data_IF_479840219324
#
_entry.id   IF_479840219324
#
_cell.length_a   1.000
_cell.length_b   1.000
_cell.length_c   1.000
_cell.angle_alpha   90.00
_cell.angle_beta   90.00
_cell.angle_gamma   90.00
#
_symmetry.space_group_name_H-M   'P 1'
#
loop_
_entity.id
_entity.type
_entity.pdbx_description
1 polymer ?
#
# COMPACT_ATOMS: atom_id res chain seq x y z
N UNK A 1 -6.04 -21.61 -10.02
CA UNK A 1 -6.28 -22.11 -8.43
C UNK A 1 -4.95 -21.26 -7.66
N UNK A 2 -5.06 -20.47 -6.79
CA UNK A 2 -4.00 -20.04 -5.67
C UNK A 2 -3.93 -20.88 -4.68
N UNK A 3 -2.92 -21.72 -4.13
CA UNK A 3 -2.88 -23.01 -3.29
C UNK A 3 -2.32 -21.86 -1.98
N UNK A 4 -2.43 -22.69 -0.90
CA UNK A 4 -1.84 -21.90 0.28
C UNK A 4 -0.45 -22.18 0.54
N UNK A 5 0.32 -21.51 0.92
CA UNK A 5 2.10 -21.55 1.08
C UNK A 5 2.74 -20.73 -0.36
N UNK A 6 4.26 -21.04 -0.05
CA UNK A 6 5.28 -20.27 -0.77
C UNK A 6 4.65 -21.16 -2.21
N UNK A 7 4.63 -19.81 -3.02
CA UNK A 7 4.64 -20.80 -4.72
C UNK A 7 5.02 -19.36 -5.66
N UNK A 8 5.32 -19.71 -6.84
CA UNK A 8 5.41 -19.14 -7.83
C UNK A 8 3.68 -18.24 -8.96
N UNK A 9 3.89 -17.58 -9.17
CA UNK A 9 2.49 -16.93 -9.89
C UNK A 9 2.95 -16.69 -11.18
N UNK A 10 1.78 -17.12 -12.05
CA UNK A 10 2.06 -16.19 -13.49
C UNK A 10 1.17 -15.19 -13.45
N UNK A 11 1.06 -14.16 -14.13
CA UNK A 11 0.66 -13.00 -14.34
C UNK A 11 -0.86 -12.73 -13.87
N UNK A 12 -1.41 -13.92 -14.91
CA UNK A 12 -3.18 -14.24 -14.24
C UNK A 12 -3.30 -14.66 -12.87
N UNK A 13 -3.02 -15.33 -12.09
CA UNK A 13 -2.71 -15.45 -10.80
C UNK A 13 -2.32 -14.01 -9.99
N UNK A 14 -0.93 -13.81 -10.35
CA UNK A 14 -0.87 -13.08 -9.42
C UNK A 14 -1.95 -11.56 -9.43
N UNK A 15 -2.99 -11.40 -10.77
CA UNK A 15 -3.62 -10.42 -10.59
C UNK A 15 -5.08 -10.65 -9.79
N UNK A 16 -5.04 -12.04 -9.80
CA UNK A 16 -6.51 -12.94 -9.25
C UNK A 16 -6.33 -12.97 -7.57
N UNK A 17 -4.92 -12.58 -7.48
CA UNK A 17 -4.59 -12.53 -5.85
C UNK A 17 -4.89 -11.47 -5.40
N UNK A 18 -4.55 -9.84 -5.93
CA UNK A 18 -4.90 -8.83 -5.64
C UNK A 18 -5.79 -7.92 -5.88
N UNK A 19 -6.42 -8.89 -6.69
CA UNK A 19 -8.19 -8.41 -6.84
C UNK A 19 -9.22 -9.30 -5.64
N UNK A 20 -8.80 -10.45 -5.62
CA UNK A 20 -9.53 -11.28 -4.29
C UNK A 20 -9.75 -10.42 -3.22
N UNK A 21 -10.98 -10.60 -2.96
CA UNK A 21 -11.69 -9.71 -1.74
C UNK A 21 -12.53 -10.66 -1.16
N UNK A 22 -13.33 -11.56 -1.81
CA UNK A 22 -14.77 -11.98 -0.87
C UNK A 22 -14.65 -13.04 0.07
N UNK A 23 -13.52 -13.98 0.12
CA UNK A 23 -13.06 -14.60 1.24
C UNK A 23 -12.34 -14.44 2.11
N UNK A 24 -11.92 -13.33 2.10
CA UNK A 24 -10.86 -12.52 3.39
C UNK A 24 -12.02 -12.40 4.22
N UNK A 25 -11.58 -12.64 5.44
CA UNK A 25 -12.41 -12.84 6.74
C UNK A 25 -12.40 -11.53 7.07
N UNK A 26 -10.94 -10.60 6.72
CA UNK A 26 -10.85 -9.24 7.28
C UNK A 26 -11.36 -8.19 6.15
N UNK A 27 -12.17 -8.43 4.85
CA UNK A 27 -12.44 -7.78 3.61
C UNK A 27 -11.22 -6.82 2.94
N UNK A 28 -11.38 -5.77 2.73
CA UNK A 28 -10.89 -4.72 2.15
C UNK A 28 -9.41 -4.78 3.32
N UNK A 29 -9.40 -4.36 4.47
CA UNK A 29 -8.22 -5.13 4.85
C UNK A 29 -7.18 -6.34 4.57
N UNK A 30 -7.74 -7.64 4.49
CA UNK A 30 -7.17 -8.61 3.65
C UNK A 30 -6.82 -8.98 2.11
N UNK A 31 -7.50 -7.48 1.66
CA UNK A 31 -7.24 -7.12 0.45
C UNK A 31 -5.27 -6.29 0.18
N UNK A 32 -5.56 -5.64 1.15
CA UNK A 32 -3.98 -4.55 1.53
C UNK A 32 -2.87 -5.89 1.49
N UNK A 33 -3.64 -6.73 2.91
CA UNK A 33 -1.82 -7.76 2.74
C UNK A 33 -1.78 -8.50 1.53
N UNK A 34 -2.59 -8.87 0.56
CA UNK A 34 -2.58 -9.50 -0.69
C UNK A 34 -1.49 -8.90 -1.42
N UNK A 35 -1.90 -7.50 -1.30
CA UNK A 35 -1.09 -6.20 -2.23
C UNK A 35 0.15 -6.06 -1.43
N UNK A 36 0.40 -5.92 -0.15
CA UNK A 36 1.86 -5.91 0.13
C UNK A 36 2.66 -7.09 -0.44
N UNK A 37 1.84 -8.39 0.06
CA UNK A 37 2.84 -9.29 -0.60
C UNK A 37 3.13 -9.42 -2.23
N UNK A 38 2.31 -9.27 -2.79
CA UNK A 38 2.78 -8.96 -3.94
C UNK A 38 3.90 -7.83 -4.49
N UNK A 39 3.54 -6.48 -3.77
CA UNK A 39 4.45 -5.84 -4.34
C UNK A 39 5.88 -6.21 -3.30
N UNK A 40 6.35 -6.80 -2.55
CA UNK A 40 7.08 -7.15 -1.89
C UNK A 40 8.09 -7.97 -2.72
N UNK A 41 7.51 -9.29 -2.80
CA UNK A 41 7.49 -10.46 -3.67
C UNK A 41 8.13 -10.05 -4.95
N UNK A 42 7.65 -9.06 -5.52
CA UNK A 42 7.33 -8.04 -6.95
C UNK A 42 9.07 -7.50 -6.99
N UNK A 43 9.58 -6.80 -5.85
CA UNK A 43 10.44 -5.81 -5.27
C UNK A 43 11.56 -6.59 -5.34
N UNK A 44 11.64 -7.99 -4.66
CA UNK A 44 12.35 -8.94 -4.86
C UNK A 44 12.72 -9.90 -5.60
N UNK A 45 11.79 -10.03 -6.47
CA UNK A 45 12.29 -10.71 -7.98
C UNK A 45 13.44 -9.33 -9.29
N UNK A 46 12.41 -8.11 -9.03
CA UNK A 46 12.88 -7.19 -9.71
C UNK A 46 14.67 -6.89 -9.55
N UNK A 47 14.97 -6.99 -7.47
CA UNK A 47 16.27 -7.00 -7.66
C UNK A 47 16.92 -8.08 -7.87
N UNK A 48 16.86 -9.04 -8.70
CA UNK A 48 17.19 -10.58 -8.91
C UNK A 48 17.32 -10.04 -9.91
N UNK A 49 16.88 -9.07 -11.12
CA UNK A 49 17.05 -8.56 -12.71
C UNK A 49 17.97 -7.59 -12.52
N UNK A 50 19.29 -8.27 -13.63
CA UNK A 50 19.96 -7.36 -14.48
C UNK A 50 19.72 -5.94 -14.88
N UNK A 51 20.60 -5.24 -14.85
CA UNK A 51 19.77 -3.56 -15.47
C UNK A 51 19.57 -3.36 -16.90
N UNK A 52 20.67 -4.62 -17.57
CA UNK A 52 19.89 -4.80 -19.08
C UNK A 52 18.66 -5.64 -19.27
N UNK A 53 18.32 -6.24 -17.96
CA UNK A 53 16.67 -7.31 -18.51
C UNK A 53 15.96 -6.24 -17.74
N UNK A 54 16.10 -5.23 -17.39
CA UNK A 54 15.01 -4.43 -16.61
C UNK A 54 15.34 -2.92 -17.33
N UNK A 55 16.18 -2.80 -18.09
CA UNK A 55 15.61 -1.84 -19.41
C UNK A 55 14.90 -2.24 -20.54
N UNK A 56 15.48 -3.29 -21.06
CA UNK A 56 13.99 -4.03 -21.87
C UNK A 56 12.52 -3.87 -21.50
N UNK A 57 12.66 -4.52 -20.09
CA UNK A 57 11.20 -4.36 -19.68
C UNK A 57 10.87 -2.93 -19.55
N UNK A 58 11.62 -1.76 -18.93
CA UNK A 58 10.99 -0.31 -19.16
C UNK A 58 10.46 0.04 -20.77
N UNK A 59 11.63 -0.29 -21.67
CA UNK A 59 11.00 0.04 -22.76
C UNK A 59 9.46 -0.75 -23.07
N UNK A 60 9.64 -1.96 -22.83
CA UNK A 60 8.47 -2.64 -23.56
C UNK A 60 7.05 -2.04 -22.95
N UNK A 61 6.85 -1.82 -21.51
CA UNK A 61 6.21 -0.67 -20.99
C UNK A 61 5.56 0.24 -21.44
N UNK A 62 6.67 1.24 -21.96
CA UNK A 62 6.52 2.65 -22.52
C UNK A 62 6.46 2.34 -24.16
N UNK A 63 6.98 1.35 -24.45
CA UNK A 63 6.36 1.26 -26.31
C UNK A 63 4.93 1.06 -26.47
N UNK A 64 4.62 0.21 -25.75
CA UNK A 64 3.14 -0.40 -25.86
C UNK A 64 1.97 0.35 -25.15
N UNK A 65 2.39 1.51 -23.91
CA UNK A 65 2.08 1.96 -23.09
C UNK A 65 0.86 1.47 -21.94
N UNK A 66 2.17 0.93 -21.77
CA UNK A 66 1.15 -0.26 -20.53
C UNK A 66 0.72 0.53 -19.15
N UNK A 67 1.62 1.68 -18.93
CA UNK A 67 1.46 2.64 -17.86
C UNK A 67 1.25 3.80 -18.03
N UNK A 68 0.43 4.47 -17.52
CA UNK A 68 0.10 6.22 -17.55
C UNK A 68 0.88 6.66 -16.75
N UNK A 69 2.71 7.40 -16.80
CA UNK A 69 3.34 7.83 -16.68
C UNK A 69 3.95 9.14 -16.89
N UNK A 70 4.21 10.58 -16.20
CA UNK A 70 5.15 11.78 -17.04
C UNK A 70 6.63 11.28 -16.54
N UNK A 71 6.56 9.83 -16.52
CA UNK A 71 7.93 9.78 -15.88
C UNK A 71 8.98 9.59 -17.39
N UNK A 72 10.08 9.85 -18.07
CA UNK A 72 10.72 9.28 -18.75
C UNK A 72 11.61 8.45 -18.82
N UNK A 73 12.11 7.71 -19.46
CA UNK A 73 12.89 6.13 -19.31
C UNK A 73 14.16 6.66 -18.95
N UNK A 74 14.75 7.82 -19.29
CA UNK A 74 16.27 7.94 -18.14
C UNK A 74 15.40 8.09 -16.66
N UNK A 75 14.22 9.01 -16.09
CA UNK A 75 14.13 9.16 -14.55
C UNK A 75 13.64 7.57 -14.19
N UNK A 76 13.03 7.13 -15.04
CA UNK A 76 12.55 5.56 -14.13
C UNK A 76 14.05 4.56 -14.16
N UNK A 77 15.05 4.65 -15.34
CA UNK A 77 15.89 3.92 -15.52
C UNK A 77 17.09 4.15 -13.90
N UNK A 78 17.28 5.81 -14.02
CA UNK A 78 17.89 5.88 -12.66
C UNK A 78 17.03 5.86 -11.33
N UNK A 79 15.95 6.03 -11.45
CA UNK A 79 15.08 5.47 -9.65
C UNK A 79 15.26 4.32 -9.50
N UNK A 80 15.44 3.19 -11.13
CA UNK A 80 15.56 1.55 -10.95
C UNK A 80 16.92 1.67 -10.22
N UNK A 81 18.52 1.84 -10.84
CA UNK A 81 19.40 1.66 -10.46
C UNK A 81 19.48 2.45 -8.64
N UNK A 82 18.87 3.18 -8.08
CA UNK A 82 18.60 3.72 -6.72
C UNK A 82 17.96 2.67 -6.09
N UNK A 83 16.45 2.47 -6.43
CA UNK A 83 15.83 1.65 -5.55
C UNK A 83 16.54 0.04 -5.61
N UNK A 84 17.61 -0.19 -6.22
CA UNK A 84 18.24 -1.80 -6.17
C UNK A 84 19.34 -1.44 -4.95
N UNK A 85 19.67 -0.59 -4.90
CA UNK A 85 20.42 -0.46 -3.52
C UNK A 85 19.49 0.04 -2.07
N UNK A 86 18.55 -0.12 -2.38
CA UNK A 86 18.07 -0.35 -1.05
C UNK A 86 17.32 -1.75 -0.44
N UNK A 87 18.05 -2.10 0.71
CA UNK A 87 17.41 -3.28 1.44
C UNK A 87 16.34 -3.07 1.34
N UNK A 88 15.32 -4.91 1.45
CA UNK A 88 13.87 -4.61 1.55
C UNK A 88 13.49 -3.95 2.99
N UNK A 89 14.39 -4.17 4.16
CA UNK A 89 14.18 -4.43 5.34
C UNK A 89 14.06 -2.88 5.08
N UNK A 90 14.16 -1.83 4.43
CA UNK A 90 14.13 -0.11 4.66
C UNK A 90 13.05 0.40 4.03
N UNK A 91 12.32 -0.97 3.43
CA UNK A 91 11.30 -0.12 2.35
C UNK A 91 9.97 -0.78 2.85
N UNK A 92 9.15 -0.22 4.02
CA UNK A 92 7.90 0.74 4.81
C UNK A 92 6.34 0.62 4.04
N UNK A 93 5.42 -0.30 4.12
CA UNK A 93 4.35 -0.02 3.92
C UNK A 93 3.64 0.10 4.77
N UNK A 94 3.37 1.51 5.27
CA UNK A 94 2.00 1.97 5.79
C UNK A 94 0.25 2.01 5.94
N UNK A 95 -0.49 0.94 6.54
CA UNK A 95 -1.99 1.28 6.76
C UNK A 95 -1.70 3.19 6.54
N UNK A 96 -3.24 3.69 5.84
CA UNK A 96 -3.53 4.70 6.69
C UNK A 96 -4.04 5.18 7.68
N UNK A 97 -3.66 5.62 8.96
CA UNK A 97 -4.07 5.82 10.07
C UNK A 97 -6.06 6.08 10.32
N UNK A 98 -6.71 5.31 11.15
CA UNK A 98 -8.09 5.30 10.72
C UNK A 98 -8.78 3.81 10.96
N UNK A 99 -10.32 4.34 10.78
CA UNK A 99 -11.64 3.32 10.92
C UNK A 99 -12.20 2.75 9.58
N UNK A 100 -12.72 1.90 9.71
CA UNK A 100 -13.88 1.75 8.59
C UNK A 100 -15.06 2.46 9.25
N UNK A 101 -16.20 2.85 8.67
CA UNK A 101 -16.98 4.10 9.09
C UNK A 101 -18.32 3.81 7.96
N UNK A 102 -19.58 3.46 8.37
CA UNK A 102 -20.61 3.78 7.57
C UNK A 102 -21.12 5.05 7.63
N UNK A 103 -20.74 5.87 6.98
CA UNK A 103 -21.58 7.14 6.48
C UNK A 103 -23.03 7.29 6.02
N UNK A 104 -23.88 7.51 7.08
CA UNK A 104 -24.88 8.02 6.88
C UNK A 104 -25.24 9.17 6.03
N UNK A 105 -25.59 9.81 4.78
CA UNK A 105 -25.65 11.35 4.19
C UNK A 105 -26.98 11.47 4.73
N UNK A 106 -27.35 12.97 4.86
CA UNK A 106 -28.04 13.28 5.35
C UNK A 106 -29.97 13.28 4.51
N UNK A 107 -29.36 13.47 3.37
CA UNK A 107 -30.69 12.60 2.34
C UNK A 107 -30.03 11.52 1.36
N UNK A 108 -30.17 10.81 2.11
CA UNK A 108 -29.99 8.99 1.17
C UNK A 108 -30.69 9.35 0.31
N UNK A 109 -31.74 9.57 -0.04
CA UNK A 109 -32.22 8.97 -1.58
C UNK A 109 -32.43 7.14 -1.47
N UNK A 110 -31.82 6.80 -2.69
CA UNK A 110 -31.86 4.77 -2.50
C UNK A 110 -30.59 4.37 -1.55
N UNK A 111 -29.93 4.81 -0.98
CA UNK A 111 -28.60 4.32 -0.77
C UNK A 111 -28.81 4.86 1.01
N UNK A 112 -28.65 3.95 1.80
CA UNK A 112 -28.69 4.30 2.96
C UNK A 112 -27.72 4.53 3.73
N UNK A 113 -26.42 4.20 3.43
CA UNK A 113 -25.10 4.36 3.72
C UNK A 113 -23.83 3.99 2.70
N UNK A 114 -22.75 4.80 3.22
CA UNK A 114 -21.45 4.60 2.52
C UNK A 114 -20.13 3.69 3.54
N UNK A 115 -19.91 2.72 2.73
CA UNK A 115 -18.96 2.11 4.16
C UNK A 115 -17.62 2.99 3.35
N UNK A 116 -16.76 3.75 4.25
CA UNK A 116 -15.65 5.04 4.50
C UNK A 116 -14.55 4.48 4.97
N UNK A 117 -13.59 5.04 4.70
CA UNK A 117 -12.31 5.10 5.38
C UNK A 117 -11.82 6.46 6.52
N UNK A 118 -12.36 6.22 7.45
CA UNK A 118 -11.80 7.28 8.05
C UNK A 118 -11.01 7.78 9.04
N UNK A 119 -10.41 8.73 8.33
CA UNK A 119 -8.53 9.25 8.96
C UNK A 119 -8.83 9.72 9.98
N UNK A 120 -8.00 9.42 11.15
CA UNK A 120 -7.35 9.51 12.36
C UNK A 120 -6.33 11.20 12.17
N UNK A 121 -7.23 12.41 12.44
CA UNK A 121 -6.11 13.39 12.23
C UNK A 121 -4.79 13.05 13.30
N UNK A 122 -4.85 13.37 14.21
CA UNK A 122 -3.29 13.10 14.62
C UNK A 122 -2.58 11.77 14.08
N UNK A 123 -2.75 10.55 14.45
CA UNK A 123 -1.88 9.94 13.59
C UNK A 123 -1.79 9.70 12.82
N UNK A 124 -2.37 10.20 11.45
CA UNK A 124 -2.19 10.52 10.04
C UNK A 124 -1.00 12.24 9.98
N UNK A 125 -0.94 13.02 10.73
CA UNK A 125 -0.08 13.96 11.29
C UNK A 125 1.22 13.43 11.68
N UNK A 126 1.26 12.39 11.92
CA UNK A 126 2.45 11.60 13.23
C UNK A 126 2.95 10.65 12.32
N UNK A 127 2.62 10.31 11.53
CA UNK A 127 3.15 9.23 10.12
C UNK A 127 3.49 10.03 9.22
N UNK A 128 2.98 11.44 8.80
CA UNK A 128 3.35 12.44 7.48
C UNK A 128 4.86 13.04 8.23
N UNK A 129 4.58 13.18 8.91
CA UNK A 129 6.07 14.57 9.88
C UNK A 129 6.90 13.45 9.76
N UNK A 130 6.86 12.27 10.45
CA UNK A 130 7.83 10.83 10.91
C UNK A 130 8.23 10.52 9.57
N UNK A 131 7.63 10.07 8.68
CA UNK A 131 8.22 8.77 7.38
C UNK A 131 7.84 9.80 6.03
N UNK A 132 7.05 10.70 5.86
CA UNK A 132 6.56 11.72 4.20
C UNK A 132 7.29 12.82 4.16
N UNK A 133 7.25 13.47 5.40
CA UNK A 133 8.38 14.82 5.83
C UNK A 133 9.32 15.06 6.67
N UNK A 134 10.12 14.07 6.17
CA UNK A 134 11.19 13.77 7.71
C UNK A 134 12.27 14.71 7.93
N UNK A 135 12.47 15.91 6.62
CA UNK A 135 13.34 16.87 6.55
C UNK A 135 12.25 18.23 6.78
N UNK A 136 11.17 18.53 6.82
CA UNK A 136 10.18 19.66 7.00
C UNK A 136 10.46 19.90 8.41
N UNK A 137 9.70 21.42 9.40
CA UNK A 137 9.72 21.07 10.19
C UNK A 137 7.96 20.48 10.49
N UNK A 138 8.12 19.73 11.81
CA UNK A 138 6.88 19.30 12.17
C UNK A 138 5.47 20.07 11.99
N UNK A 139 4.03 19.28 11.60
CA UNK A 139 3.11 20.65 11.26
C UNK A 139 2.09 19.85 11.48
N UNK A 140 1.22 20.92 12.95
CA UNK A 140 0.21 19.96 13.60
C UNK A 140 -1.19 20.44 12.82
N UNK A 141 -1.04 21.55 12.36
CA UNK A 141 -2.29 21.88 11.31
C UNK A 141 -2.32 21.52 9.77
N UNK A 142 -2.75 20.42 9.53
CA UNK A 142 -2.29 20.04 8.23
C UNK A 142 -4.21 19.69 8.30
N UNK A 143 -4.93 20.01 6.79
CA UNK A 143 -5.86 20.67 6.64
C UNK A 143 -6.43 18.93 6.08
N UNK A 144 -6.71 18.47 6.97
CA UNK A 144 -7.01 16.82 7.21
C UNK A 144 -8.38 16.86 7.99
N UNK A 145 -9.68 17.12 6.86
CA UNK A 145 -10.65 16.78 7.57
C UNK A 145 -11.04 15.52 8.47
N UNK A 146 -11.31 15.76 9.72
CA UNK A 146 -11.52 14.79 10.74
C UNK A 146 -13.32 14.89 10.86
N UNK A 147 -14.06 13.65 10.39
CA UNK A 147 -15.74 13.60 10.89
C UNK A 147 -16.00 13.04 12.42
N UNK A 148 -14.84 12.34 12.91
CA UNK A 148 -14.82 11.53 14.28
C UNK A 148 -14.01 12.43 15.19
N UNK A 149 -13.77 12.78 16.55
CA UNK A 149 -12.79 13.37 17.34
C UNK A 149 -12.32 12.32 18.01
N UNK A 150 -11.41 12.17 18.63
CA UNK A 150 -10.76 11.00 19.50
C UNK A 150 -11.22 10.00 20.36
N UNK A 151 -12.18 11.11 21.17
CA UNK A 151 -13.49 10.02 21.85
C UNK A 151 -14.35 9.55 21.23
N UNK A 152 -14.45 9.78 19.70
CA UNK A 152 -15.29 8.65 18.84
C UNK A 152 -15.12 7.92 18.28
N UNK A 153 -13.72 7.71 18.22
CA UNK A 153 -13.36 6.34 17.13
C UNK A 153 -13.38 4.88 17.78
N UNK A 154 -13.87 4.26 17.40
CA UNK A 154 -14.42 2.85 17.73
C UNK A 154 -13.11 2.04 17.77
N UNK A 155 -12.14 2.26 17.06
CA UNK A 155 -11.05 1.35 17.09
C UNK A 155 -9.59 2.21 16.46
N UNK A 156 -8.29 1.78 17.38
CA UNK A 156 -7.35 2.39 17.08
C UNK A 156 -6.21 1.55 16.14
N UNK A 157 -6.85 0.36 16.09
CA UNK A 157 -6.27 -1.21 15.78
C UNK A 157 -5.14 -1.10 14.66
N UNK A 158 -5.97 0.18 13.63
CA UNK A 158 -4.81 0.87 12.05
C UNK A 158 -3.90 1.73 12.09
N UNK A 159 -3.99 2.31 13.34
CA UNK A 159 -3.19 3.43 13.64
C UNK A 159 -2.09 3.28 13.28
N UNK A 160 -0.96 2.71 13.55
CA UNK A 160 0.11 2.08 13.42
C UNK A 160 0.38 0.80 12.82
N UNK A 161 -0.61 0.60 12.19
CA UNK A 161 -0.16 -0.60 11.15
C UNK A 161 0.62 -0.38 10.24
N UNK A 162 1.92 -1.20 10.08
CA UNK A 162 3.00 -0.85 9.03
C UNK A 162 3.80 -2.24 8.96
N UNK A 163 4.69 -2.80 8.13
CA UNK A 163 5.48 -3.75 7.85
C UNK A 163 6.27 -3.12 6.99
N UNK A 164 7.69 -3.75 6.90
CA UNK A 164 8.57 -3.98 6.17
C UNK A 164 8.70 -4.88 5.07
N UNK A 165 9.04 -4.99 3.67
CA UNK A 165 9.09 -5.97 3.10
C UNK A 165 9.91 -7.39 3.06
N UNK A 166 10.97 -6.97 4.47
CA UNK A 166 11.96 -8.06 5.02
C UNK A 166 10.88 -8.88 5.75
N UNK A 167 10.14 -8.62 6.57
CA UNK A 167 9.13 -9.11 7.09
C UNK A 167 8.22 -9.72 6.48
N UNK A 168 7.80 -9.24 5.40
CA UNK A 168 6.79 -9.76 4.64
C UNK A 168 7.23 -11.29 4.10
N UNK A 169 8.48 -10.95 3.54
CA UNK A 169 9.11 -12.39 2.96
C UNK A 169 9.58 -13.45 3.96
N UNK A 170 9.88 -12.58 5.04
CA UNK A 170 9.92 -13.50 5.75
C UNK A 170 8.34 -14.61 6.70
N UNK A 171 7.08 -14.07 6.33
CA UNK A 171 6.08 -14.65 5.91
C UNK A 171 4.84 -14.05 6.92
N UNK A 172 6.04 -12.68 7.22
CA UNK A 172 4.51 -11.73 8.13
C UNK A 172 3.74 -11.40 7.78
N UNK A 173 2.52 -11.60 8.24
CA UNK A 173 1.27 -11.23 7.61
C UNK A 173 0.39 -10.19 8.78
N UNK A 174 1.07 -10.15 10.08
CA UNK A 174 0.87 -8.96 11.16
C UNK A 174 -0.10 -7.47 10.66
N UNK A 175 -0.93 -7.27 11.27
CA UNK A 175 -1.84 -5.90 10.69
C UNK A 175 -2.40 -5.21 12.20
N UNK A 176 -1.72 -5.56 13.05
CA UNK A 176 -2.24 -4.99 14.30
C UNK A 176 -1.40 -5.13 15.72
N UNK A 177 -0.80 -4.41 16.40
CA UNK A 177 -0.34 -4.49 17.71
C UNK A 177 -0.78 -4.71 18.85
#
# INVERSE_FOLDING_TARGET
IINEGKQVLSGQQAEWMVRFRHDYTEGDIGRMKAQRIFMAAAMAKVSEIGSIEMLGYINKIVDRKLIGSNLTVDEISKLSDFASTIGMEKITMHMLPGEGYNYYPPDPGEIEYYSVWLMHKQPVINLLNQYFRPYFEPEDDLPIVEMLTPDQYQSTLYDNDMTDFQRIEDGDTFMGG
#
